data_IF_153555178486
#
_entry.id   IF_153555178486
#
_cell.length_a   1.000
_cell.length_b   1.000
_cell.length_c   1.000
_cell.angle_alpha   90.00
_cell.angle_beta   90.00
_cell.angle_gamma   90.00
#
_symmetry.space_group_name_H-M   'P 1'
#
loop_
_entity.id
_entity.type
_entity.pdbx_description
1 polymer ?
#
# COMPACT_ATOMS: atom_id res chain seq x y z
N UNK A 1 -35.40 -36.55 29.81
CA UNK A 1 -34.27 -36.05 28.61
C UNK A 1 -34.13 -35.04 29.16
N UNK A 2 -33.01 -34.62 29.61
CA UNK A 2 -32.25 -33.19 30.36
C UNK A 2 -31.98 -32.88 28.71
N UNK A 3 -32.44 -31.24 28.41
CA UNK A 3 -31.98 -30.89 27.83
C UNK A 3 -30.51 -30.08 28.33
N UNK A 4 -29.65 -30.41 27.80
CA UNK A 4 -28.10 -30.11 28.16
C UNK A 4 -28.19 -28.79 27.70
N UNK A 5 -28.20 -27.75 28.13
CA UNK A 5 -28.63 -26.27 27.46
C UNK A 5 -27.30 -25.96 27.10
N UNK A 6 -26.91 -26.36 25.84
CA UNK A 6 -25.33 -26.37 25.19
C UNK A 6 -25.05 -24.82 25.70
N UNK A 7 -24.42 -24.04 26.58
CA UNK A 7 -24.04 -22.45 26.65
C UNK A 7 -23.10 -22.12 25.76
N UNK A 8 -24.15 -21.12 24.23
CA UNK A 8 -23.22 -20.84 23.13
C UNK A 8 -22.16 -19.32 23.49
N UNK A 9 -21.20 -19.16 23.09
CA UNK A 9 -20.42 -17.86 22.83
C UNK A 9 -21.25 -16.65 22.23
N UNK A 10 -22.36 -16.87 21.66
CA UNK A 10 -23.25 -16.16 21.68
C UNK A 10 -24.13 -15.67 22.80
N UNK A 11 -23.71 -16.57 23.80
CA UNK A 11 -24.63 -15.57 24.87
C UNK A 11 -23.62 -15.39 26.16
N UNK A 12 -22.78 -14.83 25.35
CA UNK A 12 -21.56 -13.79 26.52
C UNK A 12 -22.30 -12.24 25.87
N UNK A 13 -22.26 -11.48 27.30
CA UNK A 13 -22.11 -9.68 26.93
C UNK A 13 -21.05 -9.68 25.95
N UNK A 14 -21.25 -8.20 25.46
CA UNK A 14 -20.46 -7.88 24.12
C UNK A 14 -19.28 -7.32 24.76
N UNK A 15 -19.27 -6.79 26.44
CA UNK A 15 -17.59 -6.33 26.66
C UNK A 15 -17.05 -7.36 26.59
N UNK A 16 -17.33 -8.37 27.25
CA UNK A 16 -16.63 -10.05 27.60
C UNK A 16 -16.27 -10.33 25.98
N UNK A 17 -17.23 -10.45 25.04
CA UNK A 17 -16.76 -10.92 23.87
C UNK A 17 -15.71 -9.39 23.17
N UNK A 18 -16.19 -8.34 23.27
CA UNK A 18 -14.38 -7.63 22.97
C UNK A 18 -13.37 -7.97 23.28
N UNK A 19 -13.58 -8.11 25.34
CA UNK A 19 -12.01 -8.24 25.87
C UNK A 19 -11.51 -9.78 25.01
N UNK A 20 -12.89 -10.91 24.80
CA UNK A 20 -11.81 -12.14 24.14
C UNK A 20 -11.13 -11.39 22.86
N UNK A 21 -11.50 -10.74 22.13
CA UNK A 21 -11.25 -10.51 20.87
C UNK A 21 -10.07 -9.66 21.00
N UNK A 22 -9.31 -8.94 22.26
CA UNK A 22 -8.35 -8.23 22.49
C UNK A 22 -7.39 -9.17 22.56
N UNK A 23 -7.48 -10.56 22.78
CA UNK A 23 -6.45 -12.17 22.91
C UNK A 23 -5.63 -12.33 21.53
N UNK A 24 -6.84 -11.77 20.16
CA UNK A 24 -6.40 -12.39 19.26
C UNK A 24 -6.05 -11.56 18.52
N UNK A 25 -4.75 -12.16 18.07
CA UNK A 25 -3.41 -11.43 17.29
C UNK A 25 -4.40 -11.45 15.88
N UNK A 26 -4.40 -10.34 14.81
CA UNK A 26 -4.89 -10.34 13.43
C UNK A 26 -5.25 -11.02 12.76
N UNK A 27 -3.88 -12.21 12.56
CA UNK A 27 -4.02 -13.97 12.21
C UNK A 27 -5.07 -14.81 12.56
N UNK A 28 -5.25 -14.50 13.40
CA UNK A 28 -6.04 -15.71 14.13
C UNK A 28 -7.59 -15.15 13.96
N UNK A 29 -7.67 -13.83 14.25
CA UNK A 29 -9.33 -12.84 14.10
C UNK A 29 -10.26 -13.12 12.71
N UNK A 30 -8.85 -13.58 11.48
CA UNK A 30 -8.92 -13.08 10.08
C UNK A 30 -9.51 -14.72 9.73
N UNK A 31 -9.22 -16.14 10.52
CA UNK A 31 -9.72 -17.21 9.72
C UNK A 31 -10.90 -17.62 11.26
N UNK A 32 -11.11 -16.99 11.62
CA UNK A 32 -12.79 -16.67 12.66
C UNK A 32 -13.79 -16.67 11.60
N UNK A 33 -14.77 -17.99 11.13
CA UNK A 33 -15.99 -17.56 10.82
C UNK A 33 -17.09 -17.48 11.80
N UNK A 34 -17.48 -15.73 11.73
CA UNK A 34 -18.47 -15.51 12.43
C UNK A 34 -19.77 -15.43 12.07
N UNK A 35 -20.55 -15.53 13.02
CA UNK A 35 -22.04 -15.11 13.13
C UNK A 35 -22.20 -13.72 12.92
N UNK A 36 -23.24 -13.07 12.32
CA UNK A 36 -22.87 -11.29 12.12
C UNK A 36 -23.07 -10.59 13.53
N UNK A 37 -23.23 -11.07 14.35
CA UNK A 37 -23.31 -10.17 15.63
C UNK A 37 -22.09 -10.55 16.08
N UNK A 38 -21.12 -11.82 16.11
CA UNK A 38 -19.77 -12.07 16.27
C UNK A 38 -19.20 -11.19 15.53
N UNK A 39 -19.43 -10.94 14.32
CA UNK A 39 -18.66 -9.94 13.22
C UNK A 39 -18.42 -8.84 13.10
N UNK A 40 -19.30 -7.96 14.09
CA UNK A 40 -20.09 -7.07 14.41
C UNK A 40 -18.86 -6.22 15.88
N UNK A 41 -19.28 -7.53 16.53
CA UNK A 41 -18.28 -7.50 17.83
C UNK A 41 -16.79 -7.45 17.39
N UNK A 42 -16.29 -8.26 16.60
CA UNK A 42 -15.49 -7.99 16.21
C UNK A 42 -14.78 -6.96 15.86
N UNK A 43 -15.61 -6.46 14.68
CA UNK A 43 -15.50 -4.79 14.33
C UNK A 43 -15.06 -3.92 14.82
N UNK A 44 -15.74 -3.63 16.11
CA UNK A 44 -15.45 -2.84 17.15
C UNK A 44 -13.79 -2.45 17.61
N UNK A 45 -13.17 -4.03 17.63
CA UNK A 45 -12.04 -4.01 18.33
C UNK A 45 -10.93 -3.37 17.42
N UNK A 46 -10.15 -2.40 17.55
CA UNK A 46 -8.80 -1.58 17.25
C UNK A 46 -7.91 -2.62 17.01
N UNK A 47 -7.14 -2.57 15.87
CA UNK A 47 -5.65 -3.17 16.36
C UNK A 47 -4.79 -2.16 15.37
N UNK A 48 -3.58 -2.20 15.96
CA UNK A 48 -2.57 -1.67 15.28
C UNK A 48 -1.65 -2.06 15.08
N UNK A 49 -0.72 -1.95 13.49
CA UNK A 49 0.34 -2.78 13.35
C UNK A 49 1.42 -2.00 12.86
N UNK A 50 2.37 -2.24 12.69
CA UNK A 50 3.56 -1.31 12.78
C UNK A 50 4.07 -1.50 11.39
N UNK A 51 4.26 -2.64 10.97
CA UNK A 51 4.26 -2.86 8.95
C UNK A 51 2.97 -3.93 8.40
N UNK A 52 2.26 -3.58 7.37
CA UNK A 52 1.93 -4.80 6.35
C UNK A 52 2.77 -4.74 5.34
N UNK A 53 3.01 -6.06 4.71
CA UNK A 53 3.48 -6.55 3.15
C UNK A 53 2.76 -7.02 2.82
N UNK A 54 2.03 -6.52 1.31
CA UNK A 54 1.82 -7.13 0.55
C UNK A 54 2.26 -7.74 -0.52
N UNK A 55 2.30 -9.23 -0.98
CA UNK A 55 3.40 -9.54 -1.66
C UNK A 55 2.42 -10.27 -3.71
N UNK A 56 2.42 -9.75 -4.41
CA UNK A 56 1.83 -10.03 -5.64
C UNK A 56 2.58 -11.41 -6.72
N UNK A 57 2.22 -12.15 -6.38
CA UNK A 57 3.04 -13.28 -7.86
C UNK A 57 2.12 -13.51 -8.65
N UNK A 58 1.99 -13.07 -9.94
CA UNK A 58 1.16 -14.01 -10.74
C UNK A 58 -0.41 -13.86 -10.37
N UNK A 59 -1.13 -14.36 -10.11
CA UNK A 59 -2.24 -15.29 -9.56
C UNK A 59 -2.53 -15.07 -8.33
N UNK A 60 -1.48 -15.70 -7.31
CA UNK A 60 -1.28 -15.19 -6.08
C UNK A 60 -0.83 -14.05 -5.44
N UNK A 61 -1.79 -13.55 -4.30
CA UNK A 61 -1.66 -12.35 -3.42
C UNK A 61 -1.08 -12.92 -1.87
N UNK A 62 -0.30 -12.61 -1.45
CA UNK A 62 -0.12 -13.06 0.21
C UNK A 62 0.15 -12.02 0.96
N UNK A 63 -0.27 -11.54 2.52
CA UNK A 63 0.58 -10.70 2.73
C UNK A 63 1.21 -10.99 4.18
N UNK A 64 2.16 -9.96 4.97
CA UNK A 64 2.49 -10.33 6.35
C UNK A 64 2.47 -9.17 7.01
N UNK A 65 2.50 -9.18 8.22
CA UNK A 65 1.87 -8.19 9.19
C UNK A 65 3.22 -8.61 10.27
N UNK A 66 3.80 -6.73 10.27
CA UNK A 66 4.52 -6.98 11.37
C UNK A 66 4.01 -6.09 12.90
N UNK A 67 4.40 -6.90 13.83
CA UNK A 67 4.28 -6.25 14.80
C UNK A 67 5.47 -6.32 15.98
N UNK A 68 6.06 -4.86 15.59
CA UNK A 68 7.37 -4.41 15.76
C UNK A 68 8.04 -5.29 15.24
N UNK A 69 9.51 -6.20 16.11
CA UNK A 69 10.73 -6.92 15.50
C UNK A 69 10.01 -7.89 15.22
N UNK A 70 9.19 -8.87 15.79
CA UNK A 70 8.36 -10.01 14.64
C UNK A 70 8.01 -9.60 13.61
N UNK A 71 8.09 -9.95 12.31
CA UNK A 71 6.89 -10.23 11.35
C UNK A 71 6.52 -11.95 11.66
N UNK A 72 5.01 -11.97 11.52
CA UNK A 72 3.94 -12.79 11.37
C UNK A 72 3.61 -13.20 9.77
N UNK A 73 4.17 -14.19 9.20
CA UNK A 73 3.48 -14.37 8.51
C UNK A 73 2.07 -14.80 8.17
N UNK A 74 1.56 -14.36 7.56
CA UNK A 74 -0.02 -15.21 7.47
C UNK A 74 -0.17 -15.13 5.90
N UNK A 75 0.36 -15.94 5.48
CA UNK A 75 0.43 -16.77 3.68
C UNK A 75 -0.63 -17.81 4.19
N UNK A 76 -1.75 -17.18 3.84
CA UNK A 76 -2.92 -17.71 2.96
C UNK A 76 -2.60 -16.95 1.85
N UNK A 77 -2.24 -17.92 0.44
CA UNK A 77 -2.55 -17.78 -0.79
C UNK A 77 -3.99 -18.02 -1.24
N UNK A 78 -4.72 -16.63 -0.78
CA UNK A 78 -5.96 -16.21 -1.52
C UNK A 78 -6.35 -16.10 -3.03
N UNK A 79 -7.15 -16.88 -3.63
CA UNK A 79 -7.63 -15.99 -4.89
C UNK A 79 -7.90 -14.71 -4.56
N UNK A 80 -7.67 -13.69 -5.17
CA UNK A 80 -7.68 -12.58 -5.65
C UNK A 80 -9.07 -11.83 -4.91
N UNK A 81 -10.06 -11.76 -5.44
CA UNK A 81 -11.64 -11.75 -5.20
C UNK A 81 -11.66 -11.81 -3.43
N UNK A 82 -11.59 -13.19 -3.14
CA UNK A 82 -11.26 -13.29 -1.34
C UNK A 82 -10.24 -12.25 -0.69
N UNK A 83 -9.24 -11.94 -1.58
CA UNK A 83 -7.90 -11.66 -0.38
C UNK A 83 -8.30 -10.00 -0.56
N UNK A 84 -9.07 -9.73 -1.66
CA UNK A 84 -9.46 -7.66 -1.32
C UNK A 84 -10.81 -7.87 -0.69
N UNK A 85 -11.65 -8.62 -0.61
CA UNK A 85 -12.72 -8.64 0.33
C UNK A 85 -12.30 -7.94 1.63
N UNK A 86 -10.96 -9.40 1.96
CA UNK A 86 -10.88 -9.35 3.57
C UNK A 86 -9.57 -7.91 3.61
N UNK A 87 -8.77 -7.86 2.95
CA UNK A 87 -8.10 -5.92 3.09
C UNK A 87 -8.99 -4.86 3.31
N UNK A 88 -10.13 -5.13 2.75
CA UNK A 88 -11.09 -4.11 3.22
C UNK A 88 -11.64 -4.66 4.07
N UNK A 89 -12.28 -5.35 4.82
CA UNK A 89 -12.76 -5.75 5.96
C UNK A 89 -11.41 -5.64 6.90
N UNK A 90 -10.59 -5.65 7.07
CA UNK A 90 -9.23 -5.51 7.93
C UNK A 90 -9.07 -3.98 7.99
N UNK A 91 -9.05 -3.41 6.73
CA UNK A 91 -8.90 -1.93 7.12
C UNK A 91 -9.70 -0.80 8.00
N UNK A 92 -10.93 -1.65 7.83
CA UNK A 92 -11.58 -0.82 8.82
C UNK A 92 -11.27 -0.82 10.25
N UNK A 93 -10.47 -1.44 10.85
CA UNK A 93 -10.78 -1.98 12.22
C UNK A 93 -8.86 -1.75 12.59
N UNK A 94 -7.73 -1.75 11.51
CA UNK A 94 -6.37 -1.61 11.35
C UNK A 94 -5.84 -0.64 11.12
N UNK A 95 -5.26 0.54 12.46
CA UNK A 95 -4.07 1.32 11.88
C UNK A 95 -2.54 0.51 11.29
N UNK A 96 -2.61 1.30 10.68
CA UNK A 96 -0.99 0.72 9.86
C UNK A 96 -0.13 1.59 9.79
N UNK A 97 0.67 1.48 10.51
CA UNK A 97 1.69 2.87 10.53
C UNK A 97 3.01 2.52 9.11
N UNK A 98 3.43 1.20 8.63
CA UNK A 98 3.92 1.08 6.96
C UNK A 98 3.12 0.21 6.58
N UNK A 99 2.59 0.69 5.23
CA UNK A 99 1.84 -0.31 4.38
C UNK A 99 3.23 -0.30 2.86
N UNK A 100 3.45 -1.58 2.93
CA UNK A 100 4.06 -2.25 1.20
C UNK A 100 3.81 -3.05 0.40
N UNK A 101 3.68 -2.71 -0.92
CA UNK A 101 3.39 -3.77 -1.80
C UNK A 101 4.79 -4.28 -2.48
N UNK A 102 4.95 -4.96 -2.79
CA UNK A 102 5.80 -5.72 -3.74
C UNK A 102 5.08 -6.79 -5.12
N UNK A 103 5.88 -6.58 -6.22
CA UNK A 103 5.00 -7.55 -7.32
C UNK A 103 6.20 -8.05 -7.55
N UNK A 104 6.71 -9.14 -8.57
CA UNK A 104 7.48 -10.27 -8.28
C UNK A 104 7.24 -10.62 -9.71
N UNK A 105 6.20 -11.21 -10.52
CA UNK A 105 6.05 -11.92 -11.28
C UNK A 105 5.45 -11.12 -12.29
N UNK A 106 6.02 -11.52 -14.16
CA UNK A 106 5.76 -10.93 -15.09
C UNK A 106 3.92 -11.17 -14.94
N UNK A 107 3.51 -9.97 -15.16
CA UNK A 107 1.98 -10.04 -15.35
C UNK A 107 1.49 -10.29 -16.65
N UNK A 108 0.66 -11.22 -16.32
CA UNK A 108 -0.54 -11.82 -17.15
C UNK A 108 -1.47 -10.61 -17.06
N UNK A 109 -2.33 -10.03 -18.16
CA UNK A 109 -3.56 -9.28 -17.70
C UNK A 109 -4.53 -9.36 -16.83
N UNK A 110 -4.83 -10.71 -16.03
CA UNK A 110 -5.03 -10.94 -14.87
C UNK A 110 -4.72 -10.59 -13.55
N UNK A 111 -3.08 -10.21 -13.82
CA UNK A 111 -2.35 -9.95 -12.68
C UNK A 111 -2.29 -8.50 -11.99
N UNK A 112 -2.68 -7.65 -13.38
CA UNK A 112 -3.01 -6.26 -13.36
C UNK A 112 -3.85 -5.86 -12.68
N UNK A 113 -5.42 -6.55 -12.61
CA UNK A 113 -6.32 -6.25 -11.94
C UNK A 113 -5.93 -6.41 -10.18
N UNK A 114 -5.38 -7.34 -10.02
CA UNK A 114 -5.04 -7.85 -9.10
C UNK A 114 -4.30 -6.83 -8.28
N UNK A 115 -3.30 -6.66 -9.05
CA UNK A 115 -2.17 -5.24 -8.35
C UNK A 115 -3.48 -4.24 -8.20
N UNK A 116 -4.20 -3.90 -9.26
CA UNK A 116 -4.63 -2.46 -8.75
C UNK A 116 -5.62 -2.30 -7.32
N UNK A 117 -6.40 -3.54 -7.32
CA UNK A 117 -7.35 -4.03 -6.26
C UNK A 117 -6.79 -3.79 -4.88
N UNK A 118 -5.12 -4.77 -5.21
CA UNK A 118 -4.25 -4.33 -3.99
C UNK A 118 -4.02 -3.11 -3.43
N UNK A 119 -3.52 -2.51 -4.72
CA UNK A 119 -3.34 -0.57 -4.30
C UNK A 119 -4.46 -0.25 -3.49
N UNK A 120 -5.72 -0.11 -4.03
CA UNK A 120 -7.03 0.11 -3.71
C UNK A 120 -7.11 -0.23 -2.27
N UNK A 121 -7.20 -1.69 -1.96
CA UNK A 121 -7.37 -1.89 -0.36
C UNK A 121 -6.41 -1.37 0.63
N UNK A 122 -5.03 -1.38 -0.03
CA UNK A 122 -4.35 -0.66 0.87
C UNK A 122 -4.34 1.06 1.07
N UNK A 123 -4.78 1.60 0.09
CA UNK A 123 -5.52 2.65 0.46
C UNK A 123 -6.80 2.94 1.72
N UNK A 124 -7.28 1.90 1.74
CA UNK A 124 -8.49 1.97 2.86
C UNK A 124 -7.46 1.88 4.47
N UNK A 125 -6.47 1.43 4.57
CA UNK A 125 -5.94 1.83 5.96
C UNK A 125 -4.58 2.96 6.45
N UNK A 126 -5.11 3.58 5.12
CA UNK A 126 -4.88 5.09 5.27
C UNK A 126 -3.26 5.33 6.62
N UNK A 127 -1.95 4.48 5.85
CA UNK A 127 -0.87 4.22 6.46
C UNK A 127 -0.15 5.59 6.59
N UNK A 128 0.68 5.72 7.66
CA UNK A 128 1.61 6.61 7.39
C UNK A 128 2.56 7.11 6.66
N UNK A 129 3.11 5.75 6.32
CA UNK A 129 4.16 5.30 5.16
C UNK A 129 3.09 3.73 3.97
N UNK A 130 3.80 4.76 2.52
CA UNK A 130 3.56 3.69 1.75
C UNK A 130 4.44 3.44 0.07
N UNK A 131 4.80 2.29 0.55
CA UNK A 131 5.83 1.42 -0.34
C UNK A 131 4.74 0.69 -1.18
N UNK A 132 5.64 0.48 -2.81
CA UNK A 132 5.38 -0.67 -3.60
C UNK A 132 6.56 -0.40 -4.56
N UNK A 133 7.17 -1.60 -4.68
CA UNK A 133 8.11 -2.44 -4.71
C UNK A 133 8.01 -2.68 -5.90
N UNK A 134 7.81 -2.62 -7.48
CA UNK A 134 7.63 -3.02 -8.45
C UNK A 134 9.19 -4.16 -9.33
N UNK A 135 9.20 -5.51 -9.75
CA UNK A 135 10.57 -5.80 -10.39
C UNK A 135 10.48 -5.46 -11.39
N UNK A 136 12.06 -4.80 -11.43
CA UNK A 136 12.01 -3.77 -12.93
C UNK A 136 11.76 -4.03 -14.39
N UNK A 137 10.93 -4.99 -14.66
CA UNK A 137 10.86 -5.71 -15.80
C UNK A 137 9.26 -5.33 -15.83
N UNK A 138 8.26 -5.41 -14.60
CA UNK A 138 7.31 -5.22 -14.63
C UNK A 138 6.53 -3.23 -15.17
N UNK A 139 6.08 -3.37 -16.26
CA UNK A 139 5.22 -2.21 -15.96
C UNK A 139 3.79 -2.19 -14.90
N UNK A 140 3.73 -1.59 -13.62
CA UNK A 140 2.63 -1.12 -13.11
C UNK A 140 1.41 -0.95 -13.32
N UNK A 141 0.24 -1.93 -13.61
CA UNK A 141 -1.01 -1.40 -13.77
C UNK A 141 -1.06 0.27 -13.56
N UNK A 142 -2.06 1.26 -14.25
CA UNK A 142 -1.61 2.54 -14.53
C UNK A 142 -2.26 2.82 -13.32
N UNK A 143 -1.42 2.71 -12.01
CA UNK A 143 -1.84 4.03 -10.94
C UNK A 143 -1.99 5.40 -11.58
N UNK A 144 -3.34 5.50 -11.65
CA UNK A 144 -3.83 7.15 -12.17
C UNK A 144 -3.36 8.20 -11.46
N UNK A 145 -3.09 9.15 -12.23
CA UNK A 145 -2.68 10.28 -11.14
C UNK A 145 -3.84 10.70 -10.35
N UNK A 146 -4.55 10.36 -10.24
CA UNK A 146 -6.05 10.43 -8.91
C UNK A 146 -5.35 9.62 -8.02
N UNK A 147 -5.05 8.63 -8.32
CA UNK A 147 -4.80 7.54 -7.27
C UNK A 147 -3.34 7.95 -6.62
N UNK A 148 -2.50 8.78 -7.19
CA UNK A 148 -1.18 9.02 -6.74
C UNK A 148 -1.28 10.43 -5.80
N UNK A 149 -2.02 11.27 -6.41
CA UNK A 149 -2.77 13.01 -5.42
C UNK A 149 -3.14 12.01 -4.28
N UNK A 150 -4.18 10.84 -4.06
CA UNK A 150 -4.95 10.04 -3.26
C UNK A 150 -4.04 10.09 -1.95
N UNK A 151 -3.03 9.41 -2.25
CA UNK A 151 -1.75 8.73 -1.43
C UNK A 151 -1.33 10.00 -0.98
N UNK A 152 -1.10 10.90 -1.86
CA UNK A 152 -0.18 11.99 -1.45
C UNK A 152 -0.54 12.82 -0.28
N UNK A 153 -1.86 12.99 -0.52
CA UNK A 153 -3.17 13.52 0.25
C UNK A 153 -3.15 12.68 1.77
N UNK A 154 -3.21 11.74 1.93
CA UNK A 154 -3.18 10.91 3.19
C UNK A 154 -2.13 10.54 3.81
N UNK A 155 -0.91 10.45 3.26
CA UNK A 155 0.12 9.22 3.67
C UNK A 155 1.50 10.42 3.89
N UNK A 156 1.79 10.52 5.09
CA UNK A 156 2.94 11.60 5.45
C UNK A 156 4.34 11.12 3.98
N UNK A 157 4.50 9.90 3.92
CA UNK A 157 5.75 9.17 3.05
C UNK A 157 5.21 8.33 2.02
N UNK A 158 5.16 8.47 0.72
CA UNK A 158 4.97 7.84 -0.93
C UNK A 158 6.41 7.45 -1.25
N UNK A 159 6.69 5.88 -1.51
CA UNK A 159 7.84 5.29 -2.10
C UNK A 159 7.14 4.61 -3.61
N UNK A 160 7.42 4.97 -4.04
CA UNK A 160 6.81 3.86 -5.83
C UNK A 160 8.26 3.61 -6.51
N UNK A 161 8.86 2.16 -6.35
CA UNK A 161 10.16 1.93 -6.96
C UNK A 161 8.97 1.46 -8.35
N UNK A 162 8.67 2.26 -9.38
CA UNK A 162 7.96 1.44 -10.43
C UNK A 162 8.44 2.23 -11.74
N UNK A 163 8.12 1.76 -12.94
CA UNK A 163 8.21 2.41 -13.92
C UNK A 163 6.82 3.18 -14.20
N UNK A 164 6.82 4.83 -14.66
CA UNK A 164 5.33 5.01 -15.02
C UNK A 164 5.62 6.20 -16.17
N UNK A 165 4.81 4.83 -17.52
CA UNK A 165 4.79 5.42 -18.93
C UNK A 165 3.81 6.09 -19.34
N UNK A 166 2.89 6.68 -18.51
CA UNK A 166 1.64 7.47 -18.62
C UNK A 166 1.49 8.82 -17.56
N UNK A 167 2.84 9.08 -17.29
CA UNK A 167 3.14 10.43 -16.33
C UNK A 167 3.53 11.24 -16.83
N UNK A 168 3.26 12.63 -17.68
CA UNK A 168 3.13 13.74 -18.09
C UNK A 168 3.70 14.61 -17.72
N UNK A 169 4.24 15.54 -17.89
CA UNK A 169 4.76 16.82 -17.60
C UNK A 169 3.64 17.75 -16.61
N UNK A 170 2.81 17.62 -16.97
CA UNK A 170 1.22 18.16 -16.38
C UNK A 170 0.83 17.59 -15.50
N UNK A 171 1.31 16.36 -15.03
CA UNK A 171 0.98 15.88 -13.73
C UNK A 171 1.96 16.05 -12.62
N UNK A 172 3.29 15.86 -12.69
CA UNK A 172 3.89 16.37 -12.43
C UNK A 172 4.13 17.62 -11.90
N UNK A 173 3.73 18.54 -12.46
CA UNK A 173 3.32 20.33 -12.25
C UNK A 173 2.63 20.27 -11.58
N UNK A 174 1.16 19.27 -11.42
CA UNK A 174 0.62 19.67 -10.66
C UNK A 174 0.64 18.45 -9.26
N UNK A 175 1.59 18.09 -9.13
CA UNK A 175 2.30 17.77 -7.68
C UNK A 175 3.13 18.30 -6.97
N UNK A 176 3.52 19.24 -7.54
CA UNK A 176 4.42 19.99 -7.31
C UNK A 176 3.86 21.09 -6.76
N UNK A 177 2.46 21.95 -7.57
CA UNK A 177 1.76 22.77 -6.95
C UNK A 177 1.00 22.30 -5.40
N UNK A 178 0.55 21.21 -5.54
CA UNK A 178 -0.25 20.80 -4.51
C UNK A 178 0.62 20.74 -3.41
N UNK A 179 1.96 19.91 -3.67
CA UNK A 179 3.14 19.94 -2.77
C UNK A 179 3.55 21.35 -2.00
N UNK A 180 3.34 22.14 -2.57
CA UNK A 180 3.78 23.68 -2.16
C UNK A 180 3.20 24.11 -1.91
N UNK A 181 2.04 24.18 -1.91
CA UNK A 181 0.53 24.56 -1.45
C UNK A 181 0.54 24.11 -0.17
N UNK A 182 1.41 23.72 0.48
CA UNK A 182 1.00 23.10 1.68
C UNK A 182 0.24 22.09 2.48
N UNK A 183 -0.86 21.55 1.43
CA UNK A 183 -1.75 21.09 2.08
C UNK A 183 -1.58 19.11 1.79
N UNK A 184 -0.25 18.96 1.80
CA UNK A 184 -0.08 17.35 1.74
C UNK A 184 0.49 16.84 2.37
N UNK A 185 0.12 15.87 3.21
CA UNK A 185 0.70 14.98 4.24
C UNK A 185 2.07 14.61 3.74
N UNK A 186 2.21 14.15 2.50
CA UNK A 186 3.56 13.45 1.74
C UNK A 186 4.76 14.70 1.92
N UNK A 187 5.63 14.09 2.57
CA UNK A 187 7.04 14.77 3.24
C UNK A 187 8.15 14.13 2.16
N UNK A 188 8.00 12.95 1.25
CA UNK A 188 8.71 12.31 0.54
C UNK A 188 8.28 11.79 -0.50
N UNK A 189 8.76 11.59 -1.58
CA UNK A 189 7.96 11.43 -2.95
C UNK A 189 9.51 10.68 -3.64
N UNK A 190 9.30 9.33 -3.18
CA UNK A 190 10.53 8.77 -5.08
C UNK A 190 9.77 7.97 -6.23
N UNK A 191 10.08 8.25 -7.44
CA UNK A 191 9.28 7.65 -8.26
C UNK A 191 10.49 6.98 -9.57
N UNK A 192 10.38 6.20 -10.35
CA UNK A 192 10.67 6.28 -11.57
C UNK A 192 10.49 6.31 -13.04
N UNK A 193 10.85 7.19 -13.13
CA UNK A 193 9.74 8.22 -14.94
C UNK A 193 10.47 7.73 -15.81
N UNK A 194 10.58 7.52 -17.29
CA UNK A 194 10.66 6.86 -18.23
C UNK A 194 11.10 7.98 -19.19
N UNK A 195 12.31 8.21 -19.81
CA UNK A 195 12.62 9.39 -21.08
C UNK A 195 11.86 10.56 -20.31
N UNK A 196 11.26 11.21 -19.48
CA UNK A 196 11.12 12.78 -19.28
C UNK A 196 12.45 13.72 -19.55
N UNK A 197 11.93 14.91 -20.37
CA UNK A 197 13.26 15.84 -21.00
C UNK A 197 13.49 16.07 -19.55
N UNK A 198 15.41 16.51 -19.82
CA UNK A 198 15.59 16.73 -18.64
C UNK A 198 15.82 17.95 -17.93
N UNK A 199 15.25 19.33 -18.85
CA UNK A 199 15.12 20.47 -19.07
C UNK A 199 13.56 20.70 -18.49
N UNK A 200 12.99 19.49 -18.66
CA UNK A 200 11.28 19.58 -18.18
C UNK A 200 11.52 19.91 -16.26
N UNK A 201 12.20 18.97 -16.09
CA UNK A 201 12.94 18.41 -14.57
C UNK A 201 13.57 19.57 -13.81
N UNK A 202 14.67 20.27 -14.14
CA UNK A 202 15.04 21.13 -14.34
C UNK A 202 14.07 22.25 -13.83
N UNK A 203 13.30 23.05 -14.64
CA UNK A 203 12.69 23.87 -15.04
C UNK A 203 11.30 24.06 -13.91
N UNK A 204 11.27 22.99 -14.25
CA UNK A 204 9.67 22.26 -13.24
C UNK A 204 10.10 22.14 -11.45
N UNK A 205 11.10 21.53 -11.54
CA UNK A 205 11.39 21.08 -10.11
C UNK A 205 12.90 21.96 -9.18
N UNK A 206 13.68 22.56 -10.27
CA UNK A 206 14.57 23.27 -9.82
C UNK A 206 15.39 22.33 -9.12
N UNK A 207 15.33 20.82 -9.54
CA UNK A 207 16.49 19.88 -9.09
C UNK A 207 17.71 19.67 -10.33
N UNK A 208 18.77 19.79 -8.83
CA UNK A 208 20.38 18.98 -9.81
C UNK A 208 20.84 18.24 -9.71
N UNK A 209 20.77 17.82 -10.87
CA UNK A 209 20.97 16.39 -11.42
C UNK A 209 22.42 15.72 -10.91
N UNK A 210 22.25 14.54 -10.19
CA UNK A 210 23.94 14.11 -9.84
C UNK A 210 24.01 12.95 -10.97
N UNK A 211 24.66 13.04 -12.22
CA UNK A 211 24.51 12.22 -12.86
C UNK A 211 26.42 10.68 -12.34
N UNK A 212 26.89 11.27 -11.06
CA UNK A 212 27.64 10.06 -10.64
C UNK A 212 27.06 9.01 -9.77
N UNK A 213 27.36 7.47 -10.70
CA UNK A 213 26.93 6.23 -10.14
C UNK A 213 25.81 5.06 -11.04
N UNK A 214 25.58 5.90 -12.03
CA UNK A 214 24.89 4.79 -13.10
C UNK A 214 23.06 4.87 -12.68
N UNK A 215 22.62 4.96 -11.67
CA UNK A 215 21.85 5.89 -11.55
C UNK A 215 21.47 7.24 -10.82
N UNK A 216 20.86 8.28 -12.15
CA UNK A 216 20.23 9.62 -11.70
C UNK A 216 19.84 9.97 -10.53
N UNK A 217 20.25 10.40 -9.44
CA UNK A 217 19.52 11.01 -8.43
C UNK A 217 19.25 12.45 -8.76
N UNK A 218 17.72 12.74 -8.53
CA UNK A 218 17.55 14.34 -9.13
C UNK A 218 17.18 14.64 -7.09
N UNK A 219 17.51 16.07 -6.89
CA UNK A 219 17.00 16.17 -5.54
C UNK A 219 16.61 17.68 -5.72
N UNK A 220 15.21 17.99 -5.13
CA UNK A 220 14.73 19.39 -5.12
C UNK A 220 15.10 19.62 -3.73
N UNK A 221 15.80 21.01 -3.54
CA UNK A 221 16.13 21.64 -2.49
C UNK A 221 15.23 22.24 -1.64
N UNK A 222 13.92 21.72 -1.59
CA UNK A 222 12.86 22.68 -1.00
C UNK A 222 12.72 21.47 0.83
N UNK A 223 13.02 22.60 1.37
CA UNK A 223 12.70 22.25 3.18
C UNK A 223 11.68 21.12 2.93
N UNK A 224 10.66 21.32 2.80
CA UNK A 224 9.37 20.53 2.69
C UNK A 224 8.79 19.44 2.76
N UNK A 225 9.56 19.05 1.03
CA UNK A 225 9.35 17.97 -0.11
C UNK A 225 11.32 17.63 -0.05
N UNK A 226 11.12 15.94 -0.13
CA UNK A 226 12.10 15.65 -0.49
C UNK A 226 11.76 14.88 -1.92
N UNK A 227 11.85 15.17 -3.02
CA UNK A 227 11.67 14.30 -4.29
C UNK A 227 12.57 13.82 -5.05
N UNK A 228 12.55 12.59 -5.12
CA UNK A 228 13.61 11.71 -5.60
C UNK A 228 13.07 10.81 -6.96
N UNK A 229 13.25 11.34 -8.55
CA UNK A 229 13.09 10.66 -9.58
C UNK A 229 14.18 9.99 -9.97
N UNK A 230 13.73 8.64 -10.46
CA UNK A 230 15.07 8.00 -10.42
C UNK A 230 15.04 7.45 -11.67
N UNK A 231 16.05 8.04 -12.60
CA UNK A 231 15.61 7.73 -14.62
C UNK A 231 16.53 6.02 -14.65
N UNK A 232 15.52 5.39 -15.71
CA UNK A 232 16.16 4.05 -15.79
C UNK A 232 16.97 4.27 -17.10
N UNK A 233 17.95 3.88 -17.60
CA UNK A 233 19.29 4.00 -18.67
C UNK A 233 17.95 3.39 -19.93
N UNK A 234 17.62 3.71 -20.60
CA UNK A 234 16.80 3.12 -22.08
C UNK A 234 17.15 1.65 -22.22
N UNK A 235 16.58 0.93 -22.13
CA UNK A 235 17.08 -0.04 -22.48
C UNK A 235 17.06 -0.18 -24.64
N UNK A 236 18.18 -0.38 -24.91
CA UNK A 236 18.46 -0.35 -26.00
C UNK A 236 17.23 -1.67 -26.91
N UNK A 237 16.28 -1.21 -27.17
CA UNK A 237 16.19 -2.42 -28.30
C UNK A 237 16.28 -2.94 -29.68
N UNK A 238 16.90 -4.23 -29.18
CA UNK A 238 17.91 -4.97 -30.49
C UNK A 238 17.25 -5.94 -30.30
#
# INVERSE_FOLDING_TARGET
MSNDTKTSLDDLPIEILVDIYKYFNLPETLKLRLNKRLDQVQLSTRHSIKSMQIQVNGSKCSYIFGMGKKMIPISKTLEAGTFNSALRRISRITHVEWANLHVDAKMENQSQDDVSQCIDAMFNFKPEFMGINVNKEIELPEITFSQLLNMAYHVKRVEIDANFSNITAEHLCQIRKLVLGGKFAMKSFKMRVDQMAHRFLKDCFGVTIDDTGGSRNYYSENKSLKMFLIFGKARKHE
#
